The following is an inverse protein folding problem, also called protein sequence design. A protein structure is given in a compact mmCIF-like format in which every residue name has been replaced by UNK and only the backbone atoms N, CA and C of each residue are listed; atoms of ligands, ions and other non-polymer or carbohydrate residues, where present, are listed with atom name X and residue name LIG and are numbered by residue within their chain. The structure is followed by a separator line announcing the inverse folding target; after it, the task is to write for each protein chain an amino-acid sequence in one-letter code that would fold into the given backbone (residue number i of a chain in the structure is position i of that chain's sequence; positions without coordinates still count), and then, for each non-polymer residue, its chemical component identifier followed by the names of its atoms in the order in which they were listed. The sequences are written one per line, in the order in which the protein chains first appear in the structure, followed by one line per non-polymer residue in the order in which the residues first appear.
data_IF_814503460144
#
_entry.id   IF_814503460144
#
_cell.length_a   1.000
_cell.length_b   1.000
_cell.length_c   1.000
_cell.angle_alpha   90.00
_cell.angle_beta   90.00
_cell.angle_gamma   90.00
#
_symmetry.space_group_name_H-M   'P 1'
#
loop_
_entity.id
_entity.type
_entity.pdbx_description
1 polymer ?
#
# COMPACT_ATOMS: atom_id res chain seq x y z
N UNK A 1 26.08 26.49 20.44
CA UNK A 1 24.50 26.53 19.92
C UNK A 1 24.57 26.48 18.26
N UNK A 2 24.17 25.56 18.04
CA UNK A 2 23.71 25.20 16.90
C UNK A 2 22.02 25.11 16.49
N UNK A 3 21.84 26.13 15.86
CA UNK A 3 20.34 26.49 15.63
C UNK A 3 19.68 25.63 14.59
N UNK A 4 19.12 24.79 15.49
CA UNK A 4 18.08 24.16 14.76
C UNK A 4 17.13 24.31 14.12
N UNK A 5 17.14 24.86 12.44
CA UNK A 5 15.61 25.53 11.98
C UNK A 5 14.89 24.25 11.91
N UNK A 6 13.47 24.83 12.87
CA UNK A 6 12.29 23.72 11.90
C UNK A 6 11.90 23.77 10.52
N UNK A 7 11.58 22.47 10.47
CA UNK A 7 11.12 21.77 9.12
C UNK A 7 9.96 22.80 9.24
N UNK A 8 9.62 23.49 8.37
CA UNK A 8 8.50 24.67 8.08
C UNK A 8 7.41 23.73 6.87
N UNK A 9 6.46 23.62 7.81
CA UNK A 9 5.22 22.73 7.17
C UNK A 9 4.17 23.75 6.42
N UNK A 10 4.66 24.11 5.41
CA UNK A 10 4.33 24.17 3.51
C UNK A 10 3.38 22.72 3.37
N UNK A 11 2.26 22.50 3.96
CA UNK A 11 0.79 21.85 3.65
C UNK A 11 0.39 22.00 2.16
N UNK A 12 1.10 21.92 1.29
CA UNK A 12 0.96 21.91 -0.47
C UNK A 12 -0.45 21.07 -0.35
N UNK A 13 -1.03 22.03 -0.90
CA UNK A 13 -2.88 21.89 -1.15
C UNK A 13 -2.69 20.99 -2.43
N UNK A 14 -3.01 19.86 -2.28
CA UNK A 14 -3.07 18.48 -3.57
C UNK A 14 -4.32 19.25 -4.67
N UNK A 15 -3.94 18.49 -5.76
CA UNK A 15 -4.54 18.68 -6.84
C UNK A 15 -5.96 17.57 -6.69
N UNK A 16 -7.01 18.74 -6.77
CA UNK A 16 -8.62 17.88 -6.66
C UNK A 16 -9.12 17.14 -7.55
N UNK A 17 -9.08 17.15 -8.93
CA UNK A 17 -8.98 16.41 -10.57
C UNK A 17 -8.03 15.85 -10.86
N UNK A 18 -8.88 14.96 -11.64
CA UNK A 18 -7.65 13.74 -12.68
C UNK A 18 -7.10 14.64 -13.67
N UNK A 19 -7.81 15.63 -14.14
CA UNK A 19 -7.15 16.31 -15.06
C UNK A 19 -6.57 17.61 -14.95
N UNK A 20 -6.75 17.71 -13.23
CA UNK A 20 -5.30 18.87 -12.90
C UNK A 20 -4.12 17.53 -12.61
N UNK A 21 -3.82 16.63 -12.07
CA UNK A 21 -2.94 15.37 -12.02
C UNK A 21 -2.51 15.38 -13.41
N UNK A 22 -3.19 15.24 -14.03
CA UNK A 22 -2.43 14.71 -15.80
C UNK A 22 -1.70 16.08 -16.37
N UNK A 23 -2.70 16.80 -16.06
CA UNK A 23 -1.81 18.42 -16.16
C UNK A 23 -0.20 18.96 -16.11
N UNK A 24 -0.13 18.36 -14.59
CA UNK A 24 1.18 18.46 -13.74
C UNK A 24 2.29 17.73 -14.04
N UNK A 25 1.59 16.15 -14.25
CA UNK A 25 2.75 15.51 -14.65
C UNK A 25 3.08 15.39 -16.61
N UNK A 26 2.50 15.95 -17.05
CA UNK A 26 2.37 16.44 -18.59
C UNK A 26 3.76 17.35 -18.69
N UNK A 27 3.65 18.41 -17.43
CA UNK A 27 4.46 19.71 -17.61
C UNK A 27 5.58 19.03 -17.18
N UNK A 28 6.10 18.46 -16.02
CA UNK A 28 7.15 17.53 -15.52
C UNK A 28 7.66 16.80 -16.67
N UNK A 29 7.14 15.83 -16.98
CA UNK A 29 7.62 15.14 -18.25
C UNK A 29 8.34 16.15 -19.61
N UNK A 30 7.29 17.09 -19.81
CA UNK A 30 7.96 18.21 -21.03
C UNK A 30 9.39 18.62 -20.57
N UNK A 31 9.28 19.08 -18.84
CA UNK A 31 10.49 20.24 -18.57
C UNK A 31 11.62 18.92 -18.22
N UNK A 32 11.57 18.08 -18.24
CA UNK A 32 12.64 16.96 -18.53
C UNK A 32 12.52 16.35 -19.58
N UNK A 33 12.17 16.38 -20.45
CA UNK A 33 12.36 16.01 -22.12
C UNK A 33 11.69 14.57 -22.14
N UNK A 34 10.99 13.81 -21.42
CA UNK A 34 10.14 13.09 -21.60
C UNK A 34 8.75 12.61 -22.04
N UNK A 35 8.55 11.34 -22.73
CA UNK A 35 7.06 11.05 -22.85
C UNK A 35 6.40 11.32 -21.82
N UNK A 36 4.78 12.23 -22.70
CA UNK A 36 3.96 12.13 -22.06
C UNK A 36 3.23 10.97 -21.18
N UNK A 37 2.40 11.23 -20.40
CA UNK A 37 1.47 10.18 -19.04
C UNK A 37 0.50 9.19 -20.71
N UNK A 38 0.14 9.59 -21.74
CA UNK A 38 -0.16 9.02 -22.76
C UNK A 38 0.14 8.36 -23.52
N UNK A 39 1.66 8.16 -23.86
CA UNK A 39 2.61 7.77 -24.20
C UNK A 39 3.52 6.27 -23.55
N UNK A 40 3.28 6.29 -22.51
CA UNK A 40 4.05 5.82 -20.90
C UNK A 40 2.93 4.97 -20.26
N UNK A 41 3.09 5.33 -19.28
CA UNK A 41 2.03 4.72 -18.04
C UNK A 41 0.60 4.39 -18.30
N UNK A 42 -0.12 5.87 -18.55
CA UNK A 42 -1.64 6.22 -19.35
C UNK A 42 -2.26 6.38 -20.25
N UNK A 43 -1.82 5.32 -21.38
CA UNK A 43 -2.65 5.63 -22.82
C UNK A 43 -3.74 5.14 -22.60
N UNK A 44 -4.83 5.42 -24.14
CA UNK A 44 -6.31 5.89 -24.18
C UNK A 44 -6.62 4.29 -23.81
N UNK A 45 -5.95 3.67 -24.60
CA UNK A 45 -6.42 2.17 -24.55
C UNK A 45 -6.61 1.55 -22.95
N UNK A 46 -5.60 2.31 -21.97
CA UNK A 46 -5.57 1.69 -20.70
C UNK A 46 -6.43 2.59 -20.18
N UNK A 47 -6.49 3.95 -20.08
CA UNK A 47 -7.41 4.65 -19.76
C UNK A 47 -9.56 3.94 -19.72
N UNK A 48 -9.18 3.65 -21.28
CA UNK A 48 -10.96 2.88 -21.42
C UNK A 48 -11.42 1.58 -20.72
N UNK A 49 -9.54 0.46 -20.86
CA UNK A 49 -10.02 -0.26 -19.57
C UNK A 49 -10.30 0.03 -17.71
N UNK A 50 -9.51 0.91 -17.66
CA UNK A 50 -10.07 1.27 -16.24
C UNK A 50 -11.45 1.98 -16.32
N UNK A 51 -12.20 2.19 -16.97
CA UNK A 51 -13.27 2.87 -17.37
C UNK A 51 -14.48 2.22 -17.56
N UNK A 52 -13.96 1.19 -18.15
CA UNK A 52 -15.21 -0.45 -18.13
C UNK A 52 -15.01 -1.50 -16.83
N UNK A 53 -13.94 -1.21 -15.97
CA UNK A 53 -14.61 -1.36 -14.84
C UNK A 53 -15.64 -0.76 -13.84
N UNK A 54 -16.28 0.21 -14.15
CA UNK A 54 -17.61 0.60 -13.61
C UNK A 54 -16.95 2.03 -13.19
N UNK A 55 -18.64 2.83 -13.59
CA UNK A 55 -18.45 3.97 -12.85
C UNK A 55 -18.09 4.70 -11.23
N UNK A 56 -18.82 3.69 -10.52
CA UNK A 56 -18.67 3.70 -9.02
C UNK A 56 -16.82 3.96 -8.66
N UNK A 57 -16.01 2.97 -9.44
CA UNK A 57 -14.64 2.97 -9.24
C UNK A 57 -13.97 3.56 -9.82
N UNK A 58 -14.24 4.15 -11.12
CA UNK A 58 -13.09 5.35 -11.94
C UNK A 58 -12.33 5.85 -11.43
N UNK A 59 -12.75 6.99 -10.65
CA UNK A 59 -11.74 7.94 -10.17
C UNK A 59 -10.79 7.39 -9.14
N UNK A 60 -11.44 6.00 -8.55
CA UNK A 60 -10.54 5.57 -7.33
C UNK A 60 -9.01 5.03 -8.12
N UNK A 61 -9.76 4.05 -9.15
CA UNK A 61 -8.72 3.41 -10.06
C UNK A 61 -7.93 4.02 -10.95
N UNK A 62 -8.39 5.64 -11.32
CA UNK A 62 -7.64 6.51 -12.12
C UNK A 62 -6.17 6.85 -11.17
N UNK A 63 -6.73 7.43 -9.78
CA UNK A 63 -6.22 7.75 -8.82
C UNK A 63 -5.06 6.85 -8.38
N UNK A 64 -4.71 6.09 -8.26
CA UNK A 64 -3.90 4.57 -7.77
C UNK A 64 -3.46 4.65 -9.28
N UNK A 65 -3.82 4.31 -10.60
CA UNK A 65 -2.83 4.18 -11.83
C UNK A 65 -1.97 5.07 -11.96
N UNK A 66 -2.41 6.61 -11.50
CA UNK A 66 -1.34 7.75 -12.00
C UNK A 66 -0.81 8.23 -10.57
N UNK A 67 -1.06 7.94 -9.27
CA UNK A 67 -0.13 8.36 -7.98
C UNK A 67 -0.03 6.97 -7.75
N UNK A 68 0.79 5.81 -8.05
CA UNK A 68 1.15 4.58 -7.33
C UNK A 68 2.31 4.95 -8.11
N UNK A 69 3.70 4.77 -7.22
CA UNK A 69 4.91 5.58 -8.04
C UNK A 69 5.48 7.12 -8.10
N UNK A 70 4.45 7.83 -8.13
CA UNK A 70 4.48 9.40 -8.62
C UNK A 70 5.39 9.65 -7.99
N UNK A 71 6.26 10.87 -7.96
CA UNK A 71 6.85 11.98 -6.84
C UNK A 71 6.46 12.55 -5.64
N UNK A 72 5.06 12.25 -5.72
CA UNK A 72 4.32 12.09 -4.58
C UNK A 72 4.51 11.45 -3.50
N UNK A 73 4.12 10.08 -4.22
CA UNK A 73 4.57 8.89 -3.32
C UNK A 73 6.14 8.60 -2.83
N UNK A 74 7.00 9.13 -3.02
CA UNK A 74 8.66 8.94 -2.96
C UNK A 74 8.61 10.23 -1.82
N UNK A 75 7.89 11.68 -2.11
CA UNK A 75 8.09 12.62 -1.31
C UNK A 75 7.97 11.92 0.31
N UNK A 76 6.51 11.68 0.37
CA UNK A 76 5.63 10.93 1.41
C UNK A 76 6.46 9.71 1.73
N UNK A 77 7.37 9.21 0.68
CA UNK A 77 8.12 7.89 1.76
C UNK A 77 9.67 8.85 2.35
N UNK A 78 9.79 9.80 1.47
CA UNK A 78 11.10 11.07 2.31
C UNK A 78 10.74 11.46 3.86
N UNK A 79 9.62 12.02 3.50
CA UNK A 79 9.19 12.61 5.06
C UNK A 79 9.18 11.41 5.76
N UNK A 80 8.79 10.30 5.57
CA UNK A 80 8.85 8.89 6.64
C UNK A 80 9.91 8.70 6.94
N UNK A 81 11.49 9.20 6.28
CA UNK A 81 12.28 8.70 6.55
C UNK A 81 12.85 9.62 7.51
N UNK A 82 12.54 11.05 7.07
CA UNK A 82 13.06 12.14 7.98
C UNK A 82 12.11 11.85 9.35
N UNK A 83 11.27 11.99 9.58
CA UNK A 83 10.56 11.28 10.91
C UNK A 83 11.01 10.72 11.74
N UNK A 84 11.70 9.28 11.14
CA UNK A 84 12.24 8.13 12.07
C UNK A 84 13.71 8.76 12.56
N UNK A 85 14.23 9.56 11.95
CA UNK A 85 15.56 9.99 12.50
C UNK A 85 15.72 10.82 13.65
N UNK A 86 14.07 11.54 13.57
CA UNK A 86 13.92 12.41 14.68
C UNK A 86 13.21 12.34 15.90
N UNK A 87 12.25 11.57 15.74
CA UNK A 87 11.50 10.93 16.77
C UNK A 87 11.71 9.61 16.95
N UNK A 88 12.41 10.01 18.62
CA UNK A 88 12.58 8.77 19.36
C UNK A 88 11.49 7.54 19.61
N UNK A 89 10.40 7.87 19.28
CA UNK A 89 8.99 6.56 19.30
C UNK A 89 9.06 5.92 18.46
N UNK A 90 9.50 6.23 16.97
CA UNK A 90 9.57 5.15 15.52
C UNK A 90 10.17 3.54 15.99
N UNK A 91 10.85 3.40 17.04
CA UNK A 91 11.72 2.09 17.48
C UNK A 91 10.41 1.19 17.70
N UNK A 92 9.43 1.65 18.54
CA UNK A 92 8.40 1.45 19.26
C UNK A 92 7.50 0.35 17.78
N UNK A 93 7.36 1.19 16.87
CA UNK A 93 6.68 0.77 15.78
C UNK A 93 7.05 -0.05 14.63
N UNK A 94 8.53 -0.33 15.04
CA UNK A 94 8.79 -1.62 13.95
C UNK A 94 8.17 -2.82 14.52
N UNK A 95 8.27 -3.64 12.84
CA UNK A 95 8.04 -4.81 12.55
C UNK A 95 9.33 -5.74 13.55
N UNK A 96 8.91 -6.25 14.63
CA UNK A 96 9.59 -7.02 15.11
C UNK A 96 9.21 -8.53 15.20
N UNK A 97 10.17 -9.54 14.97
CA UNK A 97 9.68 -10.58 14.77
C UNK A 97 8.99 -11.88 15.92
N UNK A 98 9.30 -10.88 17.08
CA UNK A 98 8.66 -11.93 18.25
C UNK A 98 7.03 -10.75 19.08
N UNK A 99 6.46 -9.98 18.20
CA UNK A 99 5.33 -9.12 18.00
C UNK A 99 4.17 -10.33 18.10
N UNK A 100 3.23 -10.57 19.13
CA UNK A 100 2.57 -11.76 18.46
C UNK A 100 1.13 -11.03 18.07
N UNK A 101 0.15 -11.50 17.23
CA UNK A 101 -0.41 -11.11 16.08
C UNK A 101 -1.35 -10.53 17.35
N UNK A 102 -1.99 -10.42 18.33
CA UNK A 102 -2.64 -9.72 19.23
C UNK A 102 -2.21 -8.24 19.39
N UNK A 103 -0.59 -8.17 20.16
CA UNK A 103 0.06 -7.46 19.38
C UNK A 103 0.00 -6.34 18.47
N UNK A 104 0.31 -6.68 17.44
CA UNK A 104 0.25 -6.22 16.37
C UNK A 104 -1.29 -5.35 15.38
N UNK A 105 -2.25 -6.16 16.17
CA UNK A 105 -3.66 -5.77 15.81
C UNK A 105 -3.81 -4.31 16.87
N UNK A 106 -3.16 -4.08 18.27
CA UNK A 106 -3.34 -3.30 18.43
C UNK A 106 -2.59 -2.24 18.21
N UNK A 107 -0.87 -2.34 17.52
CA UNK A 107 0.31 -1.59 16.96
C UNK A 107 -0.58 -0.74 15.98
N UNK A 108 -1.56 -1.46 15.20
CA UNK A 108 -2.23 -0.93 13.43
C UNK A 108 -3.36 -0.17 14.19
N UNK A 109 -4.27 -0.58 15.34
CA UNK A 109 -5.14 0.52 16.00
C UNK A 109 -4.50 1.91 16.34
N UNK A 110 -3.50 2.43 16.84
CA UNK A 110 -2.57 3.26 17.48
C UNK A 110 -2.34 4.21 16.10
N UNK A 111 -1.76 3.33 14.86
CA UNK A 111 -1.15 4.13 14.17
C UNK A 111 -2.34 4.78 13.14
N UNK A 112 -3.88 3.60 13.01
CA UNK A 112 -4.87 4.32 12.98
C UNK A 112 -5.06 6.14 13.20
N UNK A 113 -4.82 6.27 14.55
CA UNK A 113 -4.70 7.58 15.61
C UNK A 113 -3.68 8.81 15.09
N UNK A 114 -2.83 8.34 14.50
CA UNK A 114 -1.46 9.25 14.52
C UNK A 114 -1.50 9.64 12.94
N UNK A 115 -0.27 10.57 13.13
CA UNK A 115 -0.45 11.44 11.81
C UNK A 115 -0.27 10.68 10.65
N UNK A 116 -0.36 11.15 9.38
CA UNK A 116 -0.15 10.69 7.90
C UNK A 116 0.96 9.68 7.45
N UNK A 117 2.10 10.03 7.77
CA UNK A 117 3.64 9.55 8.08
C UNK A 117 3.39 7.66 8.71
N UNK A 118 2.51 7.67 9.74
CA UNK A 118 2.43 6.21 10.40
C UNK A 118 1.54 5.32 9.32
N UNK A 119 0.94 5.77 8.50
CA UNK A 119 0.00 5.12 7.26
C UNK A 119 0.78 4.03 6.36
N UNK A 120 2.29 4.36 6.05
CA UNK A 120 3.26 3.57 5.89
C UNK A 120 3.73 2.48 6.36
N UNK A 121 3.67 2.65 8.26
CA UNK A 121 4.04 1.70 8.56
C UNK A 121 2.61 1.08 8.97
N UNK A 122 1.30 1.17 9.14
CA UNK A 122 0.33 0.43 9.46
C UNK A 122 0.38 -0.39 7.97
N UNK A 123 0.19 -0.13 6.79
CA UNK A 123 0.39 -1.09 5.61
C UNK A 123 1.05 -2.02 5.60
N UNK A 124 2.44 -2.56 6.32
CA UNK A 124 3.54 -3.24 6.40
C UNK A 124 3.22 -3.94 7.55
N UNK A 125 2.43 -3.36 8.71
CA UNK A 125 1.89 -4.13 9.46
C UNK A 125 0.71 -4.85 9.25
N UNK A 126 -0.15 -4.66 8.89
CA UNK A 126 -1.56 -5.04 8.24
C UNK A 126 -0.55 -6.77 7.12
N UNK A 127 0.24 -5.87 6.18
CA UNK A 127 0.65 -7.43 5.57
C UNK A 127 0.99 -8.27 6.68
N UNK A 128 2.04 -7.79 7.32
CA UNK A 128 2.77 -9.19 8.29
C UNK A 128 1.65 -9.77 9.47
N UNK A 129 0.51 -8.76 9.35
CA UNK A 129 -0.35 -9.62 10.12
C UNK A 129 -1.43 -10.66 9.54
N UNK A 130 -1.51 -9.93 8.16
CA UNK A 130 -1.87 -10.95 7.43
C UNK A 130 -1.23 -12.28 6.75
N UNK A 131 -0.22 -12.35 6.62
CA UNK A 131 1.26 -13.23 6.26
C UNK A 131 1.10 -14.38 7.62
N UNK A 132 1.19 -13.93 8.73
CA UNK A 132 1.39 -14.63 9.79
C UNK A 132 0.24 -15.24 10.21
N UNK A 133 -1.28 -14.70 10.01
CA UNK A 133 -2.32 -15.62 10.52
C UNK A 133 -2.87 -16.78 9.40
N UNK A 134 -2.64 -16.61 8.06
CA UNK A 134 -2.68 -17.33 6.82
C UNK A 134 -1.87 -18.57 6.98
N UNK A 135 -2.71 -19.65 7.14
CA UNK A 135 -1.71 -21.39 7.20
C UNK A 135 -0.89 -21.40 5.38
N UNK A 136 -0.05 -21.65 5.73
CA UNK A 136 0.90 -21.76 4.68
C UNK A 136 0.18 -22.42 3.32
N UNK A 137 -1.26 -23.15 3.55
CA UNK A 137 -1.58 -24.20 2.81
C UNK A 137 -2.78 -23.57 2.28
N UNK A 138 -3.34 -22.28 2.89
CA UNK A 138 -4.76 -21.63 2.49
C UNK A 138 -5.06 -21.62 1.25
N UNK A 139 -6.09 -21.47 1.10
CA UNK A 139 -6.41 -21.57 -0.46
C UNK A 139 -6.93 -19.85 -0.60
N UNK A 140 -6.89 -19.50 0.74
CA UNK A 140 -7.11 -17.36 0.68
C UNK A 140 -5.39 -17.39 0.03
N UNK A 141 -4.12 -17.50 0.10
CA UNK A 141 -2.87 -17.34 -0.59
C UNK A 141 -2.59 -17.57 -2.36
N UNK A 142 -4.09 -18.28 -2.54
CA UNK A 142 -3.52 -19.00 -4.07
C UNK A 142 -4.52 -17.17 -4.39
N UNK A 143 -3.85 -16.32 -5.12
CA UNK A 143 -4.01 -15.40 -5.92
C UNK A 143 -5.41 -15.79 -6.73
N UNK A 144 -6.76 -15.51 -6.70
CA UNK A 144 -7.75 -15.89 -7.83
C UNK A 144 -7.76 -17.40 -8.26
N UNK A 145 -9.05 -17.89 -7.65
CA UNK A 145 -9.67 -19.04 -8.15
C UNK A 145 -9.49 -18.94 -9.53
N UNK A 146 -8.78 -19.61 -10.37
CA UNK A 146 -8.62 -20.93 -11.08
C UNK A 146 -9.69 -22.60 -10.51
N UNK A 147 -10.47 -22.07 -11.02
CA UNK A 147 -11.91 -23.36 -10.57
C UNK A 147 -10.80 -24.55 -11.18
N UNK A 148 -10.48 -25.57 -10.48
CA UNK A 148 -9.55 -26.85 -11.28
C UNK A 148 -10.90 -27.49 -11.21
N UNK A 149 -11.11 -27.85 -12.28
CA UNK A 149 -12.40 -29.15 -12.65
C UNK A 149 -12.18 -30.35 -11.34
N UNK A 150 -11.12 -30.60 -11.02
CA UNK A 150 -10.95 -31.51 -9.66
C UNK A 150 -11.81 -31.41 -8.50
N UNK A 151 -11.91 -30.15 -8.40
CA UNK A 151 -12.30 -29.23 -6.97
C UNK A 151 -13.27 -30.20 -6.73
N UNK A 152 -14.57 -30.69 -7.43
CA UNK A 152 -16.24 -30.88 -7.72
C UNK A 152 -15.90 -32.80 -6.49
N UNK A 153 -14.92 -32.65 -6.16
CA UNK A 153 -14.84 -34.20 -5.18
C UNK A 153 -14.72 -34.33 -3.86
N UNK A 154 -14.63 -32.83 -3.36
CA UNK A 154 -14.62 -32.45 -1.44
C UNK A 154 -16.10 -31.98 -1.53
N UNK A 155 -16.25 -32.78 -0.61
CA UNK A 155 -17.66 -32.13 -0.36
C UNK A 155 -18.00 -30.50 0.18
N UNK A 156 -18.91 -30.30 -1.17
CA UNK A 156 -19.00 -28.62 -1.08
C UNK A 156 -19.48 -28.27 0.34
N UNK A 157 -18.78 -27.02 1.19
CA UNK A 157 -19.60 -26.19 2.31
C UNK A 157 -20.52 -25.45 1.18
N UNK A 158 -22.19 -25.71 1.77
CA UNK A 158 -22.72 -24.46 0.87
C UNK A 158 -22.11 -22.67 0.98
N UNK A 159 -22.31 -22.24 0.09
CA UNK A 159 -21.42 -21.03 0.00
C UNK A 159 -20.68 -20.92 -1.22
N UNK A 160 -20.28 -19.23 -1.60
CA UNK A 160 -19.52 -19.44 -2.47
C UNK A 160 -17.90 -19.71 -1.71
N UNK A 161 -17.15 -20.43 -2.83
CA UNK A 161 -15.99 -21.07 -1.90
C UNK A 161 -15.20 -19.82 -1.50
N UNK A 162 -15.15 -18.74 -2.62
CA UNK A 162 -13.96 -17.76 -2.21
C UNK A 162 -14.52 -16.57 -0.93
N UNK A 163 -15.71 -16.71 -0.69
CA UNK A 163 -16.24 -16.28 0.72
C UNK A 163 -16.03 -17.03 1.72
N UNK A 164 -16.02 -18.78 1.64
CA UNK A 164 -15.83 -19.63 2.70
C UNK A 164 -14.19 -19.37 3.14
N UNK A 165 -13.40 -19.05 2.37
CA UNK A 165 -12.21 -19.04 2.20
C UNK A 165 -11.77 -17.63 3.27
N UNK A 166 -12.09 -16.89 2.69
CA UNK A 166 -11.78 -15.34 3.39
C UNK A 166 -12.50 -15.26 4.85
N UNK A 167 -13.52 -16.01 5.00
CA UNK A 167 -14.22 -16.32 6.13
C UNK A 167 -13.76 -16.87 6.70
N UNK A 168 -12.93 -18.20 6.90
CA UNK A 168 -12.28 -19.15 7.59
C UNK A 168 -10.79 -18.45 8.03
N UNK A 169 -10.07 -17.52 7.13
CA UNK A 169 -9.30 -16.61 7.60
C UNK A 169 -9.33 -15.65 8.66
N UNK A 170 -10.66 -14.99 8.54
CA UNK A 170 -11.00 -14.52 9.28
C UNK A 170 -11.13 -14.96 10.64
N UNK A 171 -11.96 -15.64 10.62
CA UNK A 171 -11.79 -16.54 12.06
C UNK A 171 -10.77 -16.82 12.48
N UNK A 172 -9.77 -17.32 11.92
CA UNK A 172 -8.51 -17.01 12.46
C UNK A 172 -7.74 -16.37 12.94
N UNK A 173 -7.71 -15.27 12.29
CA UNK A 173 -7.20 -13.84 12.93
C UNK A 173 -7.93 -13.01 14.05
N UNK A 174 -9.45 -13.60 13.85
CA UNK A 174 -9.98 -13.45 15.39
C UNK A 174 -9.92 -13.84 16.11
N UNK A 175 -9.60 -15.52 16.26
CA UNK A 175 -8.76 -16.14 17.46
C UNK A 175 -7.55 -15.83 17.90
N UNK A 176 -6.78 -15.18 17.22
CA UNK A 176 -5.57 -14.92 17.14
C UNK A 176 -5.48 -13.33 18.04
N UNK A 177 -6.59 -12.60 17.82
CA UNK A 177 -6.55 -11.58 18.47
C UNK A 177 -7.32 -11.57 20.02
N UNK A 178 -8.40 -12.53 19.81
CA UNK A 178 -9.13 -12.18 20.47
C UNK A 178 -9.65 -13.88 20.90
N UNK A 179 -8.65 -14.56 22.04
CA UNK A 179 -9.13 -16.35 22.06
C UNK A 179 -9.79 -16.31 22.88
N UNK A 180 -10.62 -15.82 23.71
CA UNK A 180 -11.44 -15.68 24.71
C UNK A 180 -12.79 -15.14 24.64
N UNK A 181 -13.15 -14.51 23.34
CA UNK A 181 -14.01 -13.83 22.91
C UNK A 181 -15.64 -14.63 22.36
N UNK A 182 -16.41 -14.75 23.07
CA UNK A 182 -17.60 -15.38 23.13
C UNK A 182 -18.16 -14.74 21.33
N UNK A 183 -18.18 -15.61 20.37
CA UNK A 183 -19.21 -15.70 19.02
C UNK A 183 -19.99 -15.13 18.89
N UNK A 184 -20.75 -15.44 20.47
CA UNK A 184 -22.21 -15.16 20.35
C UNK A 184 -22.36 -13.42 20.98
N UNK A 185 -21.63 -12.77 21.49
CA UNK A 185 -21.40 -11.65 22.19
C UNK A 185 -21.86 -10.50 21.14
N UNK A 186 -22.63 -9.05 21.84
CA UNK A 186 -22.47 -8.28 20.35
C UNK A 186 -21.04 -7.27 20.00
N UNK A 187 -20.16 -7.55 21.16
CA UNK A 187 -18.84 -6.87 20.46
C UNK A 187 -18.31 -7.70 19.30
N UNK A 188 -18.31 -9.14 19.09
CA UNK A 188 -17.98 -9.98 18.52
C UNK A 188 -18.56 -9.47 16.98
N UNK A 189 -19.30 -9.32 16.87
CA UNK A 189 -20.19 -8.16 15.79
C UNK A 189 -18.83 -7.29 15.04
N UNK A 190 -18.97 -6.08 16.13
CA UNK A 190 -17.90 -5.52 15.46
C UNK A 190 -16.24 -5.49 15.25
N UNK A 191 -16.06 -6.02 15.80
CA UNK A 191 -14.80 -6.52 16.05
C UNK A 191 -14.25 -7.36 14.60
N UNK A 192 -15.47 -8.57 14.67
CA UNK A 192 -15.34 -9.32 13.23
C UNK A 192 -15.40 -8.51 11.91
N UNK A 193 -16.13 -7.80 11.70
CA UNK A 193 -16.04 -6.52 10.73
C UNK A 193 -14.97 -5.35 10.61
N UNK A 194 -14.39 -5.53 11.98
CA UNK A 194 -12.91 -4.57 11.42
C UNK A 194 -11.52 -5.56 11.09
N UNK A 195 -11.76 -7.11 12.04
CA UNK A 195 -10.69 -7.90 11.52
C UNK A 195 -10.84 -8.36 9.45
N UNK A 196 -12.53 -8.83 9.35
CA UNK A 196 -12.60 -9.19 8.09
C UNK A 196 -11.81 -7.47 7.04
N UNK A 197 -12.13 -6.74 7.23
CA UNK A 197 -11.48 -5.09 6.36
C UNK A 197 -9.63 -5.76 7.06
N UNK A 198 -9.24 -5.83 7.66
CA UNK A 198 -7.64 -6.04 7.75
C UNK A 198 -7.68 -7.13 6.99
N UNK A 199 -8.51 -8.61 6.92
CA UNK A 199 -7.77 -9.03 5.96
C UNK A 199 -8.17 -9.10 4.32
N UNK A 200 -9.19 -8.12 4.34
CA UNK A 200 -9.04 -7.95 2.71
C UNK A 200 -7.87 -7.31 2.22
N UNK A 201 -7.54 -6.00 3.36
CA UNK A 201 -6.37 -5.21 3.16
C UNK A 201 -4.98 -5.97 2.93
N UNK A 202 -4.82 -6.98 3.73
CA UNK A 202 -3.55 -7.40 4.11
C UNK A 202 -3.47 -8.98 2.93
N UNK A 203 -5.17 -8.91 2.15
CA UNK A 203 -5.00 -10.28 1.11
C UNK A 203 -4.26 -9.56 0.03
N UNK A 204 -4.50 -7.89 0.15
CA UNK A 204 -4.79 -6.98 -1.37
C UNK A 204 -3.38 -6.34 -1.98
N UNK A 205 -2.89 -5.87 -0.26
CA UNK A 205 -1.42 -5.71 0.07
C UNK A 205 -0.19 -6.60 -0.49
N UNK A 206 -0.41 -8.27 0.13
CA UNK A 206 0.23 -9.20 -0.27
C UNK A 206 -0.14 -9.51 -2.14
N UNK A 207 -1.22 -10.23 -3.14
CA UNK A 207 -1.17 -9.68 -3.82
C UNK A 207 -0.31 -8.65 -4.91
N UNK A 208 -0.59 -6.99 -4.56
CA UNK A 208 0.59 -6.24 -4.88
C UNK A 208 2.13 -6.22 -4.81
N UNK A 209 2.75 -6.99 -3.15
CA UNK A 209 3.58 -6.97 -2.70
C UNK A 209 4.35 -8.26 -3.79
N UNK A 210 3.44 -9.56 -4.10
CA UNK A 210 3.73 -10.34 -5.32
C UNK A 210 4.06 -10.18 -6.45
N UNK A 211 3.44 -9.13 -7.01
CA UNK A 211 3.65 -8.85 -8.01
C UNK A 211 4.42 -7.64 -8.97
N UNK A 212 4.55 -6.59 -7.39
CA UNK A 212 5.44 -5.72 -8.03
C UNK A 212 6.52 -5.58 -6.83
N UNK A 213 7.09 -6.18 -6.06
CA UNK A 213 7.91 -6.28 -5.16
C UNK A 213 7.31 -5.70 -3.71
N UNK A 214 7.65 -5.89 -2.29
CA UNK A 214 6.96 -5.32 -1.24
C UNK A 214 7.48 -3.53 -1.00
N UNK A 215 8.21 -3.06 -1.57
CA UNK A 215 7.92 -1.72 -1.61
C UNK A 215 7.01 -0.97 -2.30
N UNK A 216 6.45 -1.45 -3.04
CA UNK A 216 5.39 -0.84 -3.78
C UNK A 216 3.90 -0.43 -3.18
N UNK A 217 4.11 -1.24 -1.58
CA UNK A 217 3.42 -0.52 -0.44
C UNK A 217 3.73 1.17 -0.18
N UNK A 218 4.61 1.18 -0.15
CA UNK A 218 5.26 2.63 0.19
C UNK A 218 5.26 3.55 -0.88
N UNK A 219 4.43 2.95 -2.11
CA UNK A 219 4.84 3.80 -3.24
C UNK A 219 3.19 3.90 -3.88
N UNK A 220 2.30 3.22 -2.86
CA UNK A 220 1.37 3.56 -2.70
C UNK A 220 0.65 5.22 -2.35
N UNK A 221 -0.75 5.66 -2.78
CA UNK A 221 -1.00 7.08 -2.94
C UNK A 221 -1.00 7.37 -1.29
N UNK A 222 -0.59 8.19 -0.52
CA UNK A 222 -1.07 8.78 0.75
C UNK A 222 -1.96 8.25 1.68
N UNK A 223 -2.31 7.42 2.72
CA UNK A 223 -3.22 7.05 3.09
C UNK A 223 -4.26 8.25 4.01
N UNK A 224 -3.62 8.86 4.00
CA UNK A 224 -4.21 10.46 5.26
C UNK A 224 -5.03 10.97 4.08
N UNK A 225 -4.64 11.47 2.58
CA UNK A 225 -4.82 12.67 2.13
C UNK A 225 -5.99 12.08 1.12
N UNK A 226 -6.23 10.44 1.10
CA UNK A 226 -7.03 9.77 -0.28
C UNK A 226 -7.59 8.63 0.44
N UNK A 227 -7.90 8.44 1.94
CA UNK A 227 -7.93 6.92 2.71
C UNK A 227 -7.99 6.03 1.79
N UNK A 228 -6.43 5.72 0.79
CA UNK A 228 -6.45 4.94 -0.02
C UNK A 228 -6.78 3.65 -0.03
N UNK A 229 -6.63 3.30 1.57
CA UNK A 229 -6.54 2.40 2.74
C UNK A 229 -8.61 1.62 2.38
N UNK A 230 -9.01 2.28 2.53
CA UNK A 230 -10.55 2.40 2.61
C UNK A 230 -10.93 2.21 0.89
N UNK A 231 -10.37 3.14 -0.31
CA UNK A 231 -10.27 2.98 -1.36
C UNK A 231 -10.11 1.59 -1.79
N UNK A 232 -9.07 1.01 -1.55
CA UNK A 232 -8.59 -0.37 -1.78
C UNK A 232 -9.68 -1.15 -1.44
N UNK A 233 -9.95 -1.28 -0.23
CA UNK A 233 -11.14 -1.94 0.27
C UNK A 233 -12.13 -1.97 -0.28
N UNK A 234 -12.91 -0.89 -0.75
CA UNK A 234 -13.92 -1.28 -1.48
C UNK A 234 -14.19 -1.51 -2.62
N UNK A 235 -13.29 -1.97 -3.53
CA UNK A 235 -13.29 -2.10 -5.06
C UNK A 235 -13.77 -4.09 -4.49
N UNK A 236 -14.43 -4.31 -5.56
CA UNK A 236 -15.07 -5.52 -6.16
C UNK A 236 -13.84 -6.18 -6.22
N UNK A 237 -14.04 -8.01 -5.57
CA UNK A 237 -12.36 -8.31 -5.93
C UNK A 237 -11.98 -8.30 -7.04
N UNK A 238 -12.88 -8.90 -7.93
CA UNK A 238 -13.15 -8.64 -9.62
C UNK A 238 -12.05 -7.40 -10.37
N UNK A 239 -12.86 -6.45 -9.56
CA UNK A 239 -12.66 -5.44 -10.13
C UNK A 239 -10.60 -4.98 -9.43
N UNK A 240 -10.49 -4.93 -8.53
CA UNK A 240 -9.22 -5.16 -8.09
C UNK A 240 -8.14 -5.83 -8.66
N UNK A 241 -8.56 -7.47 -9.26
CA UNK A 241 -8.16 -8.26 -9.87
C UNK A 241 -7.79 -7.99 -11.44
N UNK A 242 -8.30 -7.48 -11.96
CA UNK A 242 -8.51 -6.65 -13.52
C UNK A 242 -7.60 -5.57 -13.39
N UNK A 243 -7.84 -4.38 -11.96
CA UNK A 243 -6.82 -3.63 -12.04
C UNK A 243 -5.75 -3.54 -11.73
N UNK A 244 -4.88 -5.47 -11.04
CA UNK A 244 -4.00 -5.54 -11.14
C UNK A 244 -3.49 -5.86 -12.21
N UNK A 245 -4.05 -6.24 -13.34
CA UNK A 245 -3.39 -6.76 -14.77
C UNK A 245 -3.69 -5.54 -15.33
N UNK A 246 -4.21 -4.20 -15.36
CA UNK A 246 -3.77 -3.33 -15.96
C UNK A 246 -2.56 -2.76 -15.39
N UNK A 247 -2.45 -2.65 -14.06
CA UNK A 247 -1.25 -1.99 -13.98
C UNK A 247 0.40 -2.65 -14.11
N UNK A 248 0.04 -3.91 -14.17
CA UNK A 248 1.15 -4.97 -14.72
C UNK A 248 1.42 -4.97 -16.27
N UNK A 249 -0.17 -4.83 -17.11
CA UNK A 249 0.38 -4.00 -18.52
C UNK A 249 1.29 -2.92 -18.80
N UNK A 250 0.52 -2.44 -17.97
CA UNK A 250 0.99 -1.02 -18.42
C UNK A 250 2.08 -0.29 -17.27
N UNK A 251 2.61 -0.54 -16.24
CA UNK A 251 3.85 -0.23 -15.40
C UNK A 251 4.61 -1.28 -14.40
N UNK A 252 4.23 -2.79 -15.14
CA UNK A 252 5.67 -3.89 -14.23
C UNK A 252 6.76 -3.42 -14.32
N UNK A 253 7.52 -3.37 -15.10
CA UNK A 253 9.20 -2.96 -15.01
C UNK A 253 9.32 -1.85 -13.95
N UNK A 254 8.61 -0.96 -14.14
CA UNK A 254 8.76 0.83 -13.64
C UNK A 254 8.45 0.24 -12.01
N UNK A 255 7.24 -0.17 -11.83
CA UNK A 255 6.87 -0.47 -10.37
C UNK A 255 7.91 -1.17 -9.40
N UNK A 256 8.30 -2.40 -10.38
CA UNK A 256 9.41 -3.21 -9.69
C UNK A 256 10.33 -2.75 -9.40
N UNK A 257 11.22 -2.32 -9.90
CA UNK A 257 12.46 -1.40 -9.92
C UNK A 257 12.18 0.06 -8.74
N UNK A 258 11.41 0.29 -9.38
CA UNK A 258 11.11 1.54 -8.12
C UNK A 258 10.66 0.79 -6.73
N UNK A 259 9.78 -0.03 -6.60
CA UNK A 259 9.46 -0.89 -5.72
C UNK A 259 10.86 -1.79 -4.64
N UNK A 260 11.49 -1.98 -5.50
CA UNK A 260 12.81 -2.23 -5.18
C UNK A 260 14.05 -1.42 -4.85
N UNK A 261 13.92 -0.58 -5.22
CA UNK A 261 14.71 0.70 -4.66
C UNK A 261 13.68 1.44 -3.24
N UNK A 262 12.57 1.64 -3.25
CA UNK A 262 11.59 1.85 -2.34
C UNK A 262 12.19 1.12 -0.73
N UNK A 263 12.10 -0.19 -1.19
CA UNK A 263 12.73 -1.38 -0.15
C UNK A 263 13.56 -1.13 0.39
N UNK A 264 14.56 -0.97 -0.58
CA UNK A 264 15.72 -0.80 0.02
C UNK A 264 16.26 0.32 1.12
N UNK A 265 15.40 1.36 0.86
CA UNK A 265 14.96 2.47 1.79
C UNK A 265 14.47 2.14 3.01
N UNK A 266 13.28 1.14 3.06
CA UNK A 266 12.57 1.01 3.87
C UNK A 266 12.44 -0.03 4.76
N UNK A 267 13.08 -0.95 3.92
CA UNK A 267 13.25 -2.60 5.03
C UNK A 267 14.32 -2.26 6.39
N UNK A 268 15.34 -1.05 6.02
CA UNK A 268 16.06 -0.98 7.63
C UNK A 268 15.18 -0.07 9.05
N UNK A 269 14.24 0.36 7.77
CA UNK A 269 13.17 1.31 8.64
C UNK A 269 12.29 0.38 9.49
N UNK A 270 11.64 -0.40 8.57
CA UNK A 270 10.61 -1.28 9.05
C UNK A 270 10.99 -2.32 10.39
N UNK A 271 12.35 -3.34 9.86
CA UNK A 271 12.61 -3.80 10.73
C UNK A 271 13.75 -3.63 11.88
N UNK A 272 13.83 -2.40 11.93
CA UNK A 272 14.77 -1.46 12.99
C UNK A 272 16.42 -2.30 12.59
N UNK A 273 16.82 -2.94 11.51
CA UNK A 273 17.98 -3.28 11.26
C UNK A 273 19.09 -2.38 11.41
N UNK A 274 19.02 -1.01 11.49
CA UNK A 274 19.90 -0.06 11.03
C UNK A 274 20.54 0.23 12.60
N UNK A 275 22.05 0.17 12.57
CA UNK A 275 22.63 1.08 13.27
C UNK A 275 23.29 1.99 12.99
N UNK A 276 22.82 3.65 13.26
CA UNK A 276 23.29 4.37 13.29
C UNK A 276 23.19 5.92 12.82
N UNK A 277 23.22 6.76 12.17
CA UNK A 277 22.58 7.82 11.40
C UNK A 277 22.03 7.83 10.11
N UNK A 278 20.91 7.20 10.05
CA UNK A 278 20.61 7.45 8.28
C UNK A 278 20.84 7.98 7.58
N UNK A 279 22.00 7.86 6.76
CA UNK A 279 22.11 8.74 5.64
C UNK A 279 21.66 8.63 4.11
N UNK A 280 20.31 7.98 4.52
CA UNK A 280 19.35 7.45 3.02
C UNK A 280 19.48 9.03 1.66
N UNK A 281 19.69 8.40 0.60
CA UNK A 281 20.10 9.44 -0.17
C UNK A 281 18.77 10.15 -0.39
N UNK A 282 17.37 9.89 -0.18
CA UNK A 282 16.35 10.48 -0.32
C UNK A 282 15.88 11.85 0.61
N UNK A 283 16.74 11.67 1.59
CA UNK A 283 16.78 12.48 3.26
C UNK A 283 17.53 13.67 2.81
N UNK A 284 18.45 13.51 1.62
CA UNK A 284 19.37 14.54 1.25
C UNK A 284 18.87 15.51 0.65
N UNK A 285 17.39 15.37 -0.37
CA UNK A 285 16.72 15.71 -1.15
C UNK A 285 15.47 16.83 -0.45
N UNK A 286 14.86 17.60 -0.37
CA UNK A 286 13.63 18.65 -0.32
C UNK A 286 12.77 18.05 -0.99
N UNK A 287 11.80 17.80 -0.41
CA UNK A 287 10.20 17.15 -0.80
C UNK A 287 10.01 17.68 -2.07
N UNK A 288 9.99 19.34 -2.42
CA UNK A 288 9.60 20.24 -3.67
C UNK A 288 10.18 19.67 -4.75
N UNK A 289 11.82 19.04 -4.69
CA UNK A 289 12.37 19.05 -5.66
C UNK A 289 12.33 17.45 -6.09
N UNK A 290 11.69 16.95 -5.13
CA UNK A 290 11.08 15.62 -5.32
C UNK A 290 10.25 15.48 -6.35
N UNK A 291 9.20 16.70 -5.83
CA UNK A 291 7.58 16.16 -6.39
C UNK A 291 7.65 16.97 -8.00
N UNK A 292 8.95 18.13 -8.07
CA UNK A 292 8.96 18.35 -10.20
C UNK A 292 9.69 17.21 -10.42
N UNK A 293 9.96 15.79 -10.25
CA UNK A 293 10.06 15.18 -10.78
C UNK A 293 9.11 14.44 -11.75
N UNK A 294 9.52 13.85 -13.01
CA UNK A 294 8.28 12.76 -13.27
C UNK A 294 8.21 11.17 -13.02
N UNK A 295 7.07 11.07 -12.83
CA UNK A 295 6.51 9.64 -12.80
C UNK A 295 7.57 8.62 -12.99
N UNK A 296 8.61 7.83 -13.00
CA UNK A 296 8.93 6.61 -13.74
C UNK A 296 10.21 7.33 -13.88
N UNK A 297 10.94 8.27 -13.81
CA UNK A 297 12.17 8.53 -14.55
C UNK A 297 13.18 8.04 -13.84
N UNK A 298 14.24 8.14 -14.43
CA UNK A 298 15.57 7.90 -13.52
C UNK A 298 16.15 9.26 -12.11
N UNK A 299 15.83 9.85 -12.45
CA UNK A 299 16.03 11.44 -11.48
C UNK A 299 15.37 10.38 -10.20
N UNK A 300 13.90 10.20 -9.97
CA UNK A 300 13.30 9.95 -8.93
C UNK A 300 13.68 8.15 -8.23
N UNK A 301 14.61 7.32 -9.46
CA UNK A 301 14.91 6.05 -8.67
C UNK A 301 16.31 6.85 -8.47
N UNK A 302 17.45 7.08 -8.96
CA UNK A 302 18.76 7.71 -8.03
C UNK A 302 18.20 8.66 -6.73
N UNK A 303 16.85 8.86 -6.70
CA UNK A 303 16.97 9.50 -5.36
C UNK A 303 16.24 8.81 -4.42
N UNK A 304 16.10 7.38 -5.12
CA UNK A 304 15.68 6.43 -4.00
C UNK A 304 16.97 5.67 -3.56
N UNK A 305 17.67 5.31 -4.72
CA UNK A 305 18.70 4.57 -4.79
C UNK A 305 19.81 4.81 -3.68
#
# INVERSE_FOLDING_TARGET
MISKQPCSEETQAWPSSKAQRDAEERERCSAHRLSPPEETFFPEHIEKRIRALGKKNVDTLLMFQVMTGSSSAIATLREFVCSYQTEDDFRHWQIGPTVSPQMRFNIIKELDSKIALYGLLRRYHILHFYVECVPANSRALTNFINTDPNDFQQKSKAGNPGYNAKSEVTLLMMREIYPDMDSSSLEYKSKYRAVSKLQTLGRRYLSLADRFGKGVLGLLPPSNLTNSDNMIISLPDSVFGEFLNILEDSQRDILRRFSDAAFSVLEPLLYGTFRGPMQSHISSYAAKDIIRCPKGSDELLMILS
#
